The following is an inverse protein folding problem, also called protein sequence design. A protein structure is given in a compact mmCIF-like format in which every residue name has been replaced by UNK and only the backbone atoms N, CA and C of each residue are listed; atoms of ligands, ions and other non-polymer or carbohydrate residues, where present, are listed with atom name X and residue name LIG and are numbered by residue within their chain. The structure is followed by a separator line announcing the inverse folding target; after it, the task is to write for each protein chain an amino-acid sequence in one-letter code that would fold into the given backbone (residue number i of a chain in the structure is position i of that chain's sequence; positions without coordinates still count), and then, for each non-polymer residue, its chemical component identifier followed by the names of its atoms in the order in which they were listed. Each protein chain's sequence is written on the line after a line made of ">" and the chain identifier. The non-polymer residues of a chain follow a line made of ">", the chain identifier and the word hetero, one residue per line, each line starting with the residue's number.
data_IF_105958852397
#
_entry.id   IF_105958852397
#
_cell.length_a   1.000
_cell.length_b   1.000
_cell.length_c   1.000
_cell.angle_alpha   90.00
_cell.angle_beta   90.00
_cell.angle_gamma   90.00
#
_symmetry.space_group_name_H-M   'P 1'
#
loop_
_entity.id
_entity.type
_entity.pdbx_description
1 polymer ?
#
# COMPACT_ATOMS: atom_id res chain seq x y z
N UNK A 1 8.07 33.45 30.89
CA UNK A 1 9.39 33.81 29.92
C UNK A 1 10.72 32.75 29.28
N UNK A 2 9.86 31.50 30.15
CA UNK A 2 11.03 30.82 29.70
C UNK A 2 10.70 30.08 28.29
N UNK A 3 9.15 30.04 27.99
CA UNK A 3 8.54 29.24 26.95
C UNK A 3 9.04 30.56 25.62
N UNK A 4 9.11 31.67 25.33
CA UNK A 4 8.96 32.48 24.24
C UNK A 4 10.59 32.74 23.85
N UNK A 5 11.84 32.19 24.94
CA UNK A 5 12.52 31.81 24.02
C UNK A 5 13.15 30.55 23.76
N UNK A 6 12.26 29.26 23.25
CA UNK A 6 12.96 28.48 22.61
C UNK A 6 12.08 28.18 21.33
N UNK A 7 11.21 29.14 21.27
CA UNK A 7 10.40 29.93 20.20
C UNK A 7 11.25 29.98 18.86
N UNK A 8 12.74 31.07 19.25
CA UNK A 8 13.55 31.46 18.20
C UNK A 8 14.36 30.63 17.46
N UNK A 9 14.22 29.50 17.54
CA UNK A 9 15.14 28.78 16.78
C UNK A 9 15.14 27.76 15.55
N UNK A 10 13.58 27.91 15.50
CA UNK A 10 12.88 27.24 13.86
C UNK A 10 13.60 28.03 12.83
N UNK A 11 14.52 28.06 11.85
CA UNK A 11 14.02 28.64 10.52
C UNK A 11 13.07 28.29 9.82
N UNK A 12 12.17 28.78 9.38
CA UNK A 12 10.77 28.57 9.01
C UNK A 12 11.94 27.82 7.10
N UNK A 13 11.83 26.36 7.15
CA UNK A 13 12.56 25.70 6.63
C UNK A 13 10.99 24.65 5.68
N UNK A 14 11.01 24.77 4.61
CA UNK A 14 9.61 24.28 3.76
C UNK A 14 9.96 22.05 4.84
N UNK A 15 8.78 21.66 5.76
CA UNK A 15 8.89 21.07 6.39
C UNK A 15 9.46 19.33 5.33
N UNK A 16 9.15 19.57 4.44
CA UNK A 16 9.64 18.19 3.75
C UNK A 16 9.96 19.00 2.39
N UNK A 17 11.97 17.79 2.29
CA UNK A 17 12.05 18.10 0.84
C UNK A 17 11.49 17.59 0.01
N UNK A 18 12.42 18.25 -1.22
CA UNK A 18 12.02 17.18 -2.94
C UNK A 18 11.62 15.92 -2.80
N UNK A 19 12.74 15.03 -2.04
CA UNK A 19 12.80 13.32 -2.09
C UNK A 19 11.58 13.26 -1.33
N UNK A 20 11.39 13.64 -0.15
CA UNK A 20 9.90 13.27 0.96
C UNK A 20 8.43 13.43 -0.21
N UNK A 21 8.83 14.64 -0.85
CA UNK A 21 7.20 14.96 -1.61
C UNK A 21 6.92 13.70 -2.83
N UNK A 22 8.82 13.67 -3.94
CA UNK A 22 8.40 12.21 -4.78
C UNK A 22 7.90 11.06 -4.30
N UNK A 23 8.61 10.41 -3.36
CA UNK A 23 7.93 9.42 -2.27
C UNK A 23 6.33 9.29 -1.79
N UNK A 24 6.01 10.74 -1.64
CA UNK A 24 4.55 10.75 -0.82
C UNK A 24 4.01 11.00 -2.51
N UNK A 25 4.48 10.90 -3.64
CA UNK A 25 3.44 10.82 -4.82
C UNK A 25 3.69 9.28 -5.38
N UNK A 26 4.51 8.73 -4.87
CA UNK A 26 4.79 7.15 -5.24
C UNK A 26 4.17 6.49 -4.20
N UNK A 27 3.81 6.84 -2.94
CA UNK A 27 2.73 5.70 -2.16
C UNK A 27 1.57 6.74 -2.33
N UNK A 28 0.96 8.02 -2.67
CA UNK A 28 -0.53 7.95 -3.01
C UNK A 28 -0.69 7.22 -4.34
N UNK A 29 0.24 7.12 -5.41
CA UNK A 29 -0.47 5.77 -6.01
C UNK A 29 -0.75 4.48 -5.43
N UNK A 30 0.43 3.97 -4.84
CA UNK A 30 -0.08 2.74 -4.11
C UNK A 30 -1.49 2.74 -3.30
N UNK A 31 -1.59 4.01 -2.37
CA UNK A 31 -3.08 4.00 -2.02
C UNK A 31 -3.96 4.17 -2.89
N UNK A 32 -4.01 4.92 -3.96
CA UNK A 32 -5.22 4.58 -4.69
C UNK A 32 -5.26 3.56 -5.50
N UNK A 33 -4.11 3.03 -5.80
CA UNK A 33 -4.34 1.29 -5.94
C UNK A 33 -4.87 -0.01 -5.17
N UNK A 34 -4.30 0.28 -3.71
CA UNK A 34 -4.96 0.13 -2.90
C UNK A 34 -6.91 -0.05 -2.93
N UNK A 35 -7.35 1.36 -2.95
CA UNK A 35 -8.73 1.71 -3.07
C UNK A 35 -8.98 1.27 -4.19
N UNK A 36 -8.86 1.05 -5.21
CA UNK A 36 -9.04 0.12 -6.76
C UNK A 36 -9.50 -1.24 -6.24
N UNK A 37 -8.66 -2.01 -5.59
CA UNK A 37 -8.55 -3.18 -5.06
C UNK A 37 -9.64 -3.22 -4.52
N UNK A 38 -9.76 -2.75 -3.41
CA UNK A 38 -10.63 -2.91 -2.55
C UNK A 38 -12.24 -3.07 -3.34
N UNK A 39 -12.24 -1.44 -3.94
CA UNK A 39 -13.50 -1.41 -4.67
C UNK A 39 -13.46 -2.92 -5.73
N UNK A 40 -12.93 -2.88 -6.19
CA UNK A 40 -13.00 -4.33 -7.19
C UNK A 40 -13.50 -5.64 -6.42
N UNK A 41 -12.84 -6.07 -5.94
CA UNK A 41 -13.38 -6.89 -4.96
C UNK A 41 -14.27 -6.89 -3.93
N UNK A 42 -14.85 -5.96 -3.69
CA UNK A 42 -15.92 -5.26 -2.56
C UNK A 42 -17.25 -5.75 -4.06
N UNK A 43 -17.24 -4.76 -5.11
CA UNK A 43 -17.53 -5.02 -6.65
C UNK A 43 -17.94 -6.82 -6.78
N UNK A 44 -16.82 -7.24 -6.96
CA UNK A 44 -17.11 -8.66 -7.58
C UNK A 44 -17.81 -9.69 -6.36
N UNK A 45 -16.89 -9.73 -4.66
CA UNK A 45 -17.58 -10.60 -3.87
C UNK A 45 -18.94 -10.18 -3.57
N UNK A 46 -18.91 -9.35 -2.88
CA UNK A 46 -20.43 -8.83 -2.57
C UNK A 46 -21.78 -8.84 -3.16
N UNK A 47 -21.46 -8.65 -4.81
CA UNK A 47 -22.72 -9.31 -5.94
C UNK A 47 -22.46 -10.51 -6.24
N UNK A 48 -21.53 -11.56 -6.18
CA UNK A 48 -21.34 -12.97 -6.10
C UNK A 48 -21.86 -13.81 -5.49
N UNK A 49 -21.57 -13.40 -4.13
CA UNK A 49 -22.36 -14.34 -2.91
C UNK A 49 -23.72 -14.46 -3.23
N UNK A 50 -24.35 -15.88 -3.69
CA UNK A 50 -25.20 -16.23 -3.57
C UNK A 50 -24.92 -16.32 -2.10
N UNK A 51 -26.56 -16.57 -1.33
CA UNK A 51 -27.30 -16.42 0.21
C UNK A 51 -26.44 -18.15 0.83
N UNK A 52 -26.23 -18.74 -0.56
CA UNK A 52 -25.69 -19.98 -0.21
C UNK A 52 -24.15 -20.58 0.52
N UNK A 53 -23.42 -19.65 0.57
CA UNK A 53 -22.02 -19.83 0.68
C UNK A 53 -22.34 -20.82 2.03
N UNK A 54 -20.64 -22.24 1.22
CA UNK A 54 -21.23 -23.04 2.29
C UNK A 54 -20.53 -22.40 3.58
N UNK A 55 -20.40 -23.42 4.92
CA UNK A 55 -19.90 -23.05 6.34
C UNK A 55 -18.39 -23.25 5.99
N UNK A 56 -17.70 -23.86 4.79
CA UNK A 56 -16.24 -24.49 4.48
C UNK A 56 -15.91 -22.86 3.51
N UNK A 57 -16.24 -22.04 3.14
CA UNK A 57 -16.01 -21.12 2.14
C UNK A 57 -15.57 -19.82 3.54
N UNK A 58 -17.21 -19.99 4.46
CA UNK A 58 -16.97 -18.82 5.74
C UNK A 58 -15.62 -19.32 6.52
N UNK A 59 -15.34 -20.94 6.85
CA UNK A 59 -14.08 -20.83 7.73
C UNK A 59 -12.78 -20.56 6.69
N UNK A 60 -12.92 -20.50 5.41
CA UNK A 60 -11.65 -20.28 4.92
C UNK A 60 -11.59 -18.95 4.75
N UNK A 61 -12.61 -17.82 4.61
CA UNK A 61 -12.55 -16.73 4.53
C UNK A 61 -11.83 -16.31 6.02
N UNK A 62 -12.02 -16.56 7.34
CA UNK A 62 -11.84 -16.55 8.38
C UNK A 62 -10.36 -16.76 8.69
N UNK A 63 -9.44 -17.74 8.30
CA UNK A 63 -8.59 -18.43 8.17
C UNK A 63 -7.56 -17.57 7.56
N UNK A 64 -7.69 -17.25 6.69
CA UNK A 64 -7.30 -16.11 5.69
C UNK A 64 -6.92 -15.32 5.98
N UNK A 65 -8.10 -14.60 6.84
CA UNK A 65 -8.24 -12.96 7.69
C UNK A 65 -6.88 -13.26 8.59
N UNK A 66 -6.98 -14.40 9.49
CA UNK A 66 -5.71 -14.86 10.55
C UNK A 66 -4.50 -14.96 10.29
N UNK A 67 -4.60 -15.72 8.93
CA UNK A 67 -2.81 -16.22 8.69
C UNK A 67 -2.06 -14.90 8.04
N UNK A 68 -2.44 -13.42 7.67
CA UNK A 68 -1.17 -12.74 7.55
C UNK A 68 -0.46 -12.36 9.00
N UNK A 69 -1.34 -12.65 10.41
CA UNK A 69 -0.96 -12.46 11.24
C UNK A 69 0.26 -13.09 11.70
N UNK A 70 0.11 -14.88 11.60
CA UNK A 70 0.72 -15.56 11.98
C UNK A 70 1.64 -16.09 11.09
N UNK A 71 1.79 -15.62 9.75
CA UNK A 71 2.78 -15.48 8.69
C UNK A 71 4.00 -13.78 9.03
N UNK A 72 3.16 -12.96 9.96
CA UNK A 72 4.14 -11.78 9.88
C UNK A 72 5.08 -12.18 10.94
N UNK A 73 4.39 -12.54 12.37
CA UNK A 73 5.21 -12.73 13.35
C UNK A 73 7.10 -13.88 13.14
N UNK A 74 6.84 -14.48 12.63
CA UNK A 74 7.87 -15.24 12.46
C UNK A 74 8.85 -14.28 10.97
N UNK A 75 8.30 -13.74 10.34
CA UNK A 75 8.57 -12.82 9.47
C UNK A 75 9.95 -11.58 9.34
N UNK A 76 8.90 -11.28 10.81
CA UNK A 76 9.63 -9.94 11.15
C UNK A 76 11.25 -9.58 11.25
N UNK A 77 11.67 -10.97 12.12
CA UNK A 77 13.28 -10.99 12.70
C UNK A 77 13.94 -10.77 11.68
N UNK A 78 13.86 -12.00 10.66
CA UNK A 78 14.98 -12.05 9.76
C UNK A 78 14.73 -11.23 8.72
N UNK A 79 13.73 -10.59 7.91
CA UNK A 79 13.40 -9.64 7.07
C UNK A 79 14.12 -8.30 7.26
N UNK A 80 14.88 -8.45 8.92
CA UNK A 80 15.26 -6.79 8.85
C UNK A 80 16.83 -7.27 9.07
N UNK A 81 17.48 -8.44 9.26
CA UNK A 81 18.53 -8.59 9.54
C UNK A 81 19.58 -9.24 7.98
N UNK A 82 18.63 -9.43 6.86
CA UNK A 82 19.34 -10.35 6.43
C UNK A 82 19.51 -10.13 4.69
N UNK A 83 18.72 -8.88 4.38
CA UNK A 83 19.13 -8.45 2.75
C UNK A 83 19.86 -7.34 2.70
N UNK A 84 21.21 -7.52 2.01
CA UNK A 84 21.93 -7.12 1.63
C UNK A 84 21.62 -6.29 -0.09
N UNK A 85 20.02 -6.24 -0.43
CA UNK A 85 19.34 -5.15 -1.29
C UNK A 85 19.04 -4.27 0.04
N UNK A 86 19.48 -2.99 -0.81
CA UNK A 86 18.93 -1.68 -0.23
C UNK A 86 17.59 -1.40 -0.54
N UNK A 87 17.40 -1.18 0.48
CA UNK A 87 15.75 -0.52 0.99
C UNK A 87 14.82 -0.20 -0.06
N UNK A 88 15.34 1.09 -1.49
CA UNK A 88 14.58 0.90 -2.29
C UNK A 88 13.82 -0.21 -3.37
N UNK A 89 15.47 -1.36 -3.12
CA UNK A 89 14.91 -2.17 -4.35
C UNK A 89 13.85 -3.26 -3.12
N UNK A 90 13.90 -3.71 -1.87
CA UNK A 90 12.84 -4.26 -1.56
C UNK A 90 11.70 -3.30 -1.32
N UNK A 91 11.42 -2.14 -1.21
CA UNK A 91 10.03 -1.18 -1.51
C UNK A 91 8.98 -1.42 -2.21
N UNK A 92 10.65 -1.46 -4.28
CA UNK A 92 10.11 -1.81 -5.53
C UNK A 92 9.53 -3.01 -5.41
N UNK A 93 10.19 -4.37 -5.29
CA UNK A 93 9.95 -5.50 -5.06
C UNK A 93 8.10 -5.69 -4.64
N UNK A 94 8.21 -5.24 -3.52
CA UNK A 94 6.23 -5.39 -3.11
C UNK A 94 5.62 -4.96 -3.92
N UNK A 95 5.98 -3.67 -4.50
CA UNK A 95 5.17 -2.99 -5.48
C UNK A 95 5.02 -4.28 -6.96
N UNK A 96 6.10 -4.50 -6.90
CA UNK A 96 5.95 -5.69 -8.19
C UNK A 96 4.90 -6.93 -7.85
N UNK A 97 5.26 -7.37 -6.20
CA UNK A 97 4.66 -8.91 -5.78
C UNK A 97 2.67 -8.08 -6.03
N UNK A 98 2.58 -6.95 -5.85
CA UNK A 98 1.49 -6.68 -5.60
C UNK A 98 0.55 -6.13 -7.06
N UNK A 99 0.92 -5.95 -8.05
CA UNK A 99 0.70 -5.49 -9.16
C UNK A 99 0.51 -6.97 -9.75
N UNK A 100 1.67 -7.83 -9.62
CA UNK A 100 1.06 -9.60 -10.01
C UNK A 100 0.11 -9.70 -9.35
N UNK A 101 -0.27 -9.91 -8.05
CA UNK A 101 -1.24 -10.16 -7.55
C UNK A 101 -2.94 -9.79 -7.95
N UNK A 102 -2.53 -8.55 -7.75
CA UNK A 102 -4.01 -7.55 -8.24
C UNK A 102 -4.17 -8.37 -9.82
N UNK A 103 -2.95 -8.87 -11.00
CA UNK A 103 -3.34 -9.13 -12.34
C UNK A 103 -3.99 -10.58 -12.11
N UNK A 104 -3.64 -11.14 -11.00
CA UNK A 104 -3.63 -12.91 -10.67
C UNK A 104 -5.29 -12.75 -10.21
N UNK A 105 -5.76 -11.95 -9.13
CA UNK A 105 -7.18 -11.47 -9.03
C UNK A 105 -8.27 -11.58 -9.91
N UNK A 106 -7.55 -10.96 -10.84
CA UNK A 106 -8.74 -10.98 -12.18
C UNK A 106 -8.89 -11.75 -13.27
N UNK A 107 -7.66 -13.18 -13.21
CA UNK A 107 -8.39 -14.24 -13.40
C UNK A 107 -8.99 -15.03 -12.64
N UNK A 108 -8.71 -15.10 -11.44
CA UNK A 108 -9.16 -15.92 -10.07
C UNK A 108 -10.23 -15.56 -9.22
N UNK A 109 -11.12 -14.48 -9.63
CA UNK A 109 -12.19 -13.92 -9.10
C UNK A 109 -13.19 -14.46 -8.82
N UNK A 110 -13.40 -16.14 -9.69
CA UNK A 110 -14.42 -16.68 -8.98
C UNK A 110 -14.03 -18.13 -8.56
N UNK A 111 -12.49 -18.04 -7.80
CA UNK A 111 -11.71 -19.59 -7.45
C UNK A 111 -10.88 -19.43 -6.28
N UNK A 112 -10.92 -20.97 -5.85
CA UNK A 112 -10.30 -20.76 -4.31
C UNK A 112 -8.92 -19.74 -3.95
N UNK A 113 -8.35 -19.81 -5.80
CA UNK A 113 -6.90 -19.35 -5.51
C UNK A 113 -7.22 -17.84 -5.56
N UNK A 114 -8.50 -17.48 -5.57
CA UNK A 114 -8.48 -15.69 -5.55
C UNK A 114 -8.12 -15.73 -4.07
N UNK A 115 -8.44 -16.33 -3.14
CA UNK A 115 -7.78 -16.42 -1.55
C UNK A 115 -6.41 -16.20 -1.27
N UNK A 116 -5.86 -17.33 -1.69
CA UNK A 116 -4.33 -16.97 -1.73
C UNK A 116 -3.83 -16.08 -2.52
N UNK A 117 -4.40 -15.46 -3.47
CA UNK A 117 -3.38 -14.01 -4.09
C UNK A 117 -4.10 -12.92 -3.03
N UNK A 118 -5.09 -13.04 -2.87
CA UNK A 118 -5.92 -11.68 -1.97
C UNK A 118 -4.89 -11.76 -0.43
N UNK A 119 -4.99 -12.98 -0.06
CA UNK A 119 -3.82 -13.08 1.00
C UNK A 119 -2.37 -12.33 1.20
N UNK A 120 -1.80 -13.13 -0.39
CA UNK A 120 -0.59 -11.93 -0.87
C UNK A 120 -0.32 -10.84 -0.79
N UNK A 121 -1.64 -10.88 -1.49
CA UNK A 121 -1.48 -8.98 -1.64
C UNK A 121 -1.32 -8.10 -0.29
N UNK A 122 -2.51 -8.42 0.51
CA UNK A 122 -2.65 -8.02 1.97
C UNK A 122 -1.40 -8.10 2.68
N UNK A 123 -0.82 -9.39 2.64
CA UNK A 123 0.81 -9.49 2.79
C UNK A 123 1.97 -8.58 2.41
N UNK A 124 1.49 -7.98 1.55
CA UNK A 124 2.80 -7.44 0.25
C UNK A 124 2.23 -6.16 1.23
N UNK A 125 1.01 -5.65 1.33
CA UNK A 125 0.51 -4.34 2.06
C UNK A 125 1.21 -3.68 3.25
N UNK A 126 0.97 -4.80 4.03
CA UNK A 126 1.68 -5.02 5.37
C UNK A 126 3.24 -4.61 5.00
N UNK A 127 4.02 -5.56 4.72
CA UNK A 127 5.42 -5.36 4.30
C UNK A 127 5.73 -3.83 3.64
N UNK A 128 4.86 -3.00 2.30
CA UNK A 128 5.17 -2.21 1.67
C UNK A 128 4.99 -1.26 2.92
N UNK A 129 4.56 -1.36 3.75
CA UNK A 129 3.93 -0.11 5.08
C UNK A 129 5.17 -0.18 6.22
N UNK A 130 5.51 -1.54 6.33
CA UNK A 130 6.74 -1.71 7.40
C UNK A 130 7.93 -0.80 6.52
N UNK A 131 8.25 -1.63 5.18
CA UNK A 131 9.44 -0.78 4.13
C UNK A 131 9.30 1.05 4.56
N UNK A 132 8.41 1.22 4.18
CA UNK A 132 8.27 2.79 4.07
C UNK A 132 8.58 3.19 5.60
N UNK A 133 7.91 2.89 6.66
CA UNK A 133 8.20 3.08 8.26
C UNK A 133 10.15 3.25 8.45
N UNK A 134 10.61 2.85 7.69
CA UNK A 134 12.07 2.20 7.34
C UNK A 134 12.73 3.44 6.75
N UNK A 135 12.25 3.76 5.65
CA UNK A 135 12.94 4.39 4.76
C UNK A 135 13.06 5.67 4.98
N UNK A 136 11.33 6.76 5.93
CA UNK A 136 11.11 7.64 5.93
C UNK A 136 12.15 8.76 6.74
N UNK A 137 12.65 7.82 7.88
CA UNK A 137 14.19 8.93 8.32
C UNK A 137 15.23 9.10 7.55
N UNK A 138 15.44 8.20 6.58
CA UNK A 138 16.28 8.50 5.57
C UNK A 138 15.91 9.83 4.41
N UNK A 139 14.42 10.40 4.72
CA UNK A 139 13.75 11.28 3.78
C UNK A 139 13.68 12.65 4.33
N UNK A 140 14.39 13.19 6.10
CA UNK A 140 13.59 13.90 6.20
C UNK A 140 15.44 14.62 6.81
N UNK A 141 14.97 15.73 7.16
CA UNK A 141 16.60 16.34 7.29
C UNK A 141 16.89 16.83 8.78
N UNK A 142 15.72 16.69 9.26
CA UNK A 142 16.34 16.49 11.08
C UNK A 142 14.83 15.46 11.93
N UNK A 143 15.18 14.94 12.56
CA UNK A 143 14.28 14.05 13.75
C UNK A 143 13.08 14.64 14.31
N UNK A 144 12.65 16.26 14.02
CA UNK A 144 12.02 17.03 14.52
C UNK A 144 10.68 17.22 13.03
N UNK A 145 11.22 16.61 12.07
CA UNK A 145 10.23 16.86 10.90
C UNK A 145 9.72 15.35 10.54
N UNK A 146 10.20 14.68 11.64
CA UNK A 146 9.26 13.28 10.92
C UNK A 146 7.40 13.37 11.48
N UNK A 147 7.39 13.76 12.20
CA UNK A 147 6.16 13.84 12.52
C UNK A 147 5.47 14.52 11.42
N UNK A 148 5.91 15.63 11.07
CA UNK A 148 5.10 16.65 9.98
C UNK A 148 4.97 15.55 8.71
N UNK A 149 6.08 15.17 8.32
CA UNK A 149 6.39 13.69 7.08
C UNK A 149 5.57 12.86 7.56
N UNK A 150 5.43 12.37 8.64
CA UNK A 150 4.17 11.18 8.52
C UNK A 150 2.97 11.95 8.53
N UNK A 151 2.48 13.10 9.07
CA UNK A 151 1.07 13.11 8.64
C UNK A 151 0.87 13.94 7.14
N UNK A 152 1.88 14.51 6.77
CA UNK A 152 1.78 14.58 5.22
C UNK A 152 1.57 13.76 4.24
N UNK A 153 2.20 12.31 4.65
CA UNK A 153 2.50 11.02 3.81
C UNK A 153 0.89 10.16 4.32
N UNK A 154 0.38 10.92 5.47
CA UNK A 154 -0.59 9.93 5.86
C UNK A 154 -2.17 10.93 5.32
N UNK A 155 -1.99 11.79 5.17
CA UNK A 155 -2.90 12.84 4.19
C UNK A 155 -3.45 13.10 2.92
N UNK A 156 -1.83 12.39 2.36
CA UNK A 156 -1.83 11.88 0.83
C UNK A 156 -2.33 11.00 0.93
N UNK A 157 -2.44 9.73 1.29
CA UNK A 157 -2.64 8.38 1.55
C UNK A 157 -4.45 8.53 1.30
N UNK A 158 -4.66 9.06 2.31
CA UNK A 158 -6.24 9.16 2.62
C UNK A 158 -6.90 10.20 1.34
N UNK A 159 -6.50 10.70 0.80
CA UNK A 159 -6.99 11.89 -0.46
C UNK A 159 -7.08 10.72 -1.63
N UNK A 160 -5.57 9.77 -1.75
CA UNK A 160 -5.31 9.78 -2.87
C UNK A 160 -6.38 8.32 -2.92
N UNK A 161 -6.30 7.58 -1.76
CA UNK A 161 -7.36 6.38 -1.41
C UNK A 161 -9.02 6.82 -1.75
N UNK A 162 -9.23 8.14 -1.32
CA UNK A 162 -10.46 8.77 -2.03
C UNK A 162 -10.56 8.76 -3.19
N UNK A 163 -10.00 9.15 -3.97
CA UNK A 163 -9.46 9.59 -5.29
C UNK A 163 -9.46 8.25 -5.98
N UNK A 164 -8.69 7.33 -5.59
CA UNK A 164 -8.82 5.88 -6.37
C UNK A 164 -9.99 5.04 -5.99
N UNK A 165 -10.97 5.19 -5.01
CA UNK A 165 -12.17 4.68 -4.54
C UNK A 165 -13.56 5.50 -5.61
N UNK A 166 -12.97 6.21 -5.45
CA UNK A 166 -14.09 7.29 -6.72
C UNK A 166 -13.70 6.76 -8.32
N UNK A 167 -12.45 6.60 -8.80
CA UNK A 167 -12.32 6.29 -9.84
C UNK A 167 -12.89 4.88 -10.33
N UNK A 168 -12.20 3.42 -9.14
CA UNK A 168 -12.34 2.42 -9.21
C UNK A 168 -14.54 1.74 -8.90
N UNK A 169 -14.93 2.93 -8.79
CA UNK A 169 -16.02 2.99 -8.50
C UNK A 169 -16.66 3.23 -9.84
N UNK A 170 -16.45 4.07 -10.59
CA UNK A 170 -16.78 4.64 -11.85
C UNK A 170 -16.53 3.61 -12.38
N UNK A 171 -15.09 2.99 -12.84
CA UNK A 171 -15.09 1.78 -13.32
C UNK A 171 -15.39 0.87 -12.90
N UNK A 172 -15.90 0.53 -11.80
CA UNK A 172 -16.86 -0.61 -12.04
C UNK A 172 -18.63 -0.35 -12.64
N UNK A 173 -18.67 0.67 -12.32
CA UNK A 173 -20.41 1.49 -13.08
C UNK A 173 -19.91 1.21 -14.54
N UNK A 174 -18.97 1.22 -15.61
CA UNK A 174 -18.62 1.41 -16.51
C UNK A 174 -18.34 0.53 -17.04
N UNK A 175 -17.64 -0.40 -16.73
CA UNK A 175 -16.64 -1.97 -17.50
C UNK A 175 -17.29 -2.73 -16.36
N UNK A 176 -15.51 -3.21 -15.99
CA UNK A 176 -15.89 -4.86 -15.15
C UNK A 176 -14.75 -4.54 -14.16
N UNK A 177 -15.39 -5.58 -12.86
CA UNK A 177 -14.01 -5.76 -11.92
C UNK A 177 -12.96 -6.05 -12.51
N UNK A 178 -12.23 -6.67 -13.20
CA UNK A 178 -11.15 -7.39 -13.89
C UNK A 178 -10.90 -6.32 -14.42
N UNK A 179 -11.42 -5.35 -15.35
CA UNK A 179 -10.69 -4.07 -15.55
C UNK A 179 -9.85 -3.42 -14.55
N UNK A 180 -11.30 -3.42 -13.45
CA UNK A 180 -10.34 -2.17 -12.64
C UNK A 180 -9.55 -2.89 -11.81
N UNK A 181 -9.17 -4.14 -11.18
CA UNK A 181 -8.09 -4.77 -10.94
C UNK A 181 -6.65 -4.72 -11.68
N UNK A 182 -7.11 -4.70 -13.14
CA UNK A 182 -5.85 -4.27 -14.23
C UNK A 182 -5.17 -2.86 -13.80
N UNK A 183 -6.04 -1.84 -14.36
CA UNK A 183 -5.73 -0.23 -13.81
C UNK A 183 -5.13 -0.44 -12.24
N UNK A 184 -5.95 -1.18 -10.95
CA UNK A 184 -4.89 -1.28 -9.99
C UNK A 184 -3.65 -1.57 -10.17
N UNK A 185 -3.37 -3.02 -10.86
CA UNK A 185 -2.00 -3.21 -10.92
C UNK A 185 -1.51 -2.30 -11.49
N UNK A 186 -1.48 -1.71 -13.00
CA UNK A 186 -1.00 -0.50 -13.49
C UNK A 186 -0.40 0.69 -12.49
N UNK A 187 -1.18 0.96 -11.44
CA UNK A 187 -0.57 2.06 -10.90
C UNK A 187 0.54 1.40 -10.07
N UNK A 188 -0.09 0.08 -9.36
CA UNK A 188 1.11 -0.77 -8.39
C UNK A 188 2.46 -0.31 -9.06
N UNK A 189 2.48 -0.98 -10.76
CA UNK A 189 3.59 -0.86 -11.12
C UNK A 189 4.50 0.78 -11.72
N UNK A 190 3.42 1.56 -11.60
CA UNK A 190 3.95 3.17 -11.67
C UNK A 190 4.25 3.69 -10.67
N UNK A 191 4.05 3.01 -9.40
CA UNK A 191 4.06 3.45 -8.13
C UNK A 191 5.66 2.53 -7.29
N UNK A 192 5.79 1.75 -8.03
CA UNK A 192 7.23 0.91 -7.59
C UNK A 192 8.36 1.70 -8.13
N UNK A 193 7.92 1.67 -9.71
CA UNK A 193 8.64 2.76 -10.75
C UNK A 193 8.76 4.21 -10.19
N UNK A 194 8.28 4.63 -10.05
CA UNK A 194 8.14 6.08 -8.83
C UNK A 194 8.87 5.54 -7.70
N UNK A 195 9.02 4.73 -7.18
CA UNK A 195 10.03 4.36 -5.71
C UNK A 195 11.38 4.72 -5.92
N UNK A 196 11.81 3.74 -7.08
CA UNK A 196 12.52 3.38 -7.66
C UNK A 196 13.80 4.86 -7.80
N UNK A 197 12.72 5.77 -8.38
CA UNK A 197 13.41 7.04 -9.15
C UNK A 197 13.59 8.31 -8.43
N UNK A 198 12.95 7.74 -6.61
CA UNK A 198 13.51 9.11 -5.53
C UNK A 198 14.52 8.50 -4.78
N UNK A 199 15.38 7.56 -4.70
CA UNK A 199 16.09 7.05 -3.63
C UNK A 199 17.17 6.71 -4.27
N UNK A 200 17.22 7.63 -5.63
CA UNK A 200 18.49 7.66 -5.99
C UNK A 200 18.86 9.67 -6.18
N UNK A 201 20.07 9.80 -4.75
CA UNK A 201 20.44 10.75 -4.35
C UNK A 201 21.34 10.61 -3.34
#
# INVERSE_FOLDING_TARGET
>A
MLFERLRRRWPARSPCGPALTRFGHAQALAGAADALVAVSLAGSLFFSLSPDASQQQVFLYLVINMAPFALLAPLIGPAIDRFPLGRRWIAASLFVVRAACAIALAFTLLDLALYFFALALLLAAKASGVTRQALIPGLVGAPDELVAANSRLARLNVIAGAIGGAIGAALLATTSPTMTLAVASAAFVAAGAATLRVVDR
#
